data_IF_211097413735
#
_entry.id   IF_211097413735
#
_cell.length_a   1.000
_cell.length_b   1.000
_cell.length_c   1.000
_cell.angle_alpha   90.00
_cell.angle_beta   90.00
_cell.angle_gamma   90.00
#
_symmetry.space_group_name_H-M   'P 1'
#
loop_
_entity.id
_entity.type
_entity.pdbx_description
1 polymer ?
#
# COMPACT_ATOMS: atom_id res chain seq x y z
N UNK A 1 -17.46 17.21 30.42
CA UNK A 1 -16.31 16.36 29.57
C UNK A 1 -15.74 15.10 29.92
N UNK A 2 -16.52 13.61 30.12
CA UNK A 2 -15.45 12.77 30.38
C UNK A 2 -14.74 11.68 29.07
N UNK A 3 -13.89 12.00 29.20
CA UNK A 3 -12.66 11.39 28.22
C UNK A 3 -12.56 10.02 28.73
N UNK A 4 -12.40 9.37 27.47
CA UNK A 4 -12.11 7.72 28.11
C UNK A 4 -11.05 7.06 26.92
N UNK A 5 -9.80 7.64 27.24
CA UNK A 5 -8.81 6.93 26.13
C UNK A 5 -9.06 5.26 26.46
N UNK A 6 -8.62 4.11 25.09
CA UNK A 6 -8.42 2.97 25.69
C UNK A 6 -7.01 2.65 24.68
N UNK A 7 -6.47 1.96 25.47
CA UNK A 7 -5.25 1.07 24.92
C UNK A 7 -5.61 -0.10 24.47
N UNK A 8 -5.27 -0.21 22.96
CA UNK A 8 -5.11 -1.80 22.14
C UNK A 8 -4.31 -2.65 22.81
N UNK A 9 -4.13 -3.93 22.50
CA UNK A 9 -3.35 -4.86 22.88
C UNK A 9 -1.65 -4.99 22.56
N UNK A 10 -1.85 -4.18 21.24
CA UNK A 10 -0.15 -3.79 20.74
C UNK A 10 0.93 -2.16 21.59
N UNK A 11 -0.40 -2.14 22.82
CA UNK A 11 -0.24 -0.98 23.15
C UNK A 11 0.21 0.65 22.63
N UNK A 12 -1.15 0.88 21.60
CA UNK A 12 -1.10 1.91 21.48
C UNK A 12 -2.18 2.39 22.05
N UNK A 13 -2.34 3.80 22.04
CA UNK A 13 -3.22 4.57 22.49
C UNK A 13 -4.07 5.16 21.86
N UNK A 14 -5.89 5.35 21.47
CA UNK A 14 -6.38 5.45 20.51
C UNK A 14 -7.19 6.61 21.07
N UNK A 15 -7.39 7.91 20.59
CA UNK A 15 -8.44 8.61 20.87
C UNK A 15 -9.45 8.56 19.78
N UNK A 16 -10.98 8.80 20.00
CA UNK A 16 -11.88 8.77 19.12
C UNK A 16 -12.59 10.25 19.28
N UNK A 17 -12.41 11.69 18.33
CA UNK A 17 -13.20 12.72 18.50
C UNK A 17 -13.62 12.94 16.70
N UNK A 18 -15.03 13.34 17.06
CA UNK A 18 -15.09 14.20 15.92
C UNK A 18 -14.80 15.44 15.44
N UNK A 19 -14.68 15.52 14.12
CA UNK A 19 -14.91 17.21 13.50
C UNK A 19 -13.48 17.32 13.53
N UNK A 20 -12.82 17.79 12.05
CA UNK A 20 -11.80 17.75 10.83
C UNK A 20 -11.31 19.60 11.49
N UNK A 21 -10.12 19.88 11.42
CA UNK A 21 -9.23 21.37 11.66
C UNK A 21 -8.47 21.17 10.41
N UNK A 22 -8.55 22.34 10.27
CA UNK A 22 -7.81 22.98 8.81
C UNK A 22 -7.20 24.14 9.58
N UNK A 23 -5.84 24.40 8.91
CA UNK A 23 -5.21 25.42 9.41
C UNK A 23 -5.34 26.75 8.81
N UNK A 24 -5.33 27.52 9.18
CA UNK A 24 -5.93 29.28 8.90
C UNK A 24 -4.20 29.68 8.23
N UNK A 25 -4.03 30.18 7.42
CA UNK A 25 -2.71 30.70 6.96
C UNK A 25 -2.68 32.33 7.28
N UNK A 26 -1.74 33.04 7.63
CA UNK A 26 -1.69 34.47 7.50
C UNK A 26 -0.58 34.61 6.07
N UNK A 27 -1.36 34.97 4.71
CA UNK A 27 -0.28 35.46 3.94
C UNK A 27 0.55 36.03 4.12
N UNK A 28 1.43 36.47 3.66
CA UNK A 28 2.10 37.17 2.57
C UNK A 28 2.73 36.49 1.55
N UNK A 29 2.78 36.91 -0.18
CA UNK A 29 2.73 36.69 -1.28
C UNK A 29 4.28 35.74 -1.00
N UNK A 30 4.53 35.01 -1.30
CA UNK A 30 5.56 34.00 -2.02
C UNK A 30 5.44 34.17 -3.53
N UNK A 31 6.67 34.24 -4.38
CA UNK A 31 7.19 34.05 -5.70
C UNK A 31 6.78 32.91 -5.90
N UNK A 32 6.07 32.13 -7.61
CA UNK A 32 5.73 31.03 -7.62
C UNK A 32 6.90 30.37 -7.74
N UNK A 33 6.95 29.24 -7.15
CA UNK A 33 7.93 27.90 -7.61
C UNK A 33 7.90 27.36 -8.86
N UNK A 34 8.66 27.76 -9.42
CA UNK A 34 8.97 26.44 -10.55
C UNK A 34 8.87 25.42 -10.39
N UNK A 35 7.64 24.57 -10.26
CA UNK A 35 7.54 23.41 -10.11
C UNK A 35 9.08 22.69 -10.61
N UNK A 36 9.97 21.89 -9.91
CA UNK A 36 10.58 20.83 -10.42
C UNK A 36 9.30 19.55 -10.52
N UNK A 37 8.82 19.20 -11.85
CA UNK A 37 8.48 18.08 -12.30
C UNK A 37 9.17 16.54 -11.63
N UNK A 38 9.38 16.72 -9.72
CA UNK A 38 10.31 15.43 -9.85
C UNK A 38 9.77 14.14 -8.63
N UNK A 39 8.25 13.59 -8.94
CA UNK A 39 8.67 11.92 -8.67
C UNK A 39 8.76 12.15 -6.83
N UNK A 40 7.23 12.56 -6.99
CA UNK A 40 7.22 11.66 -5.08
C UNK A 40 7.19 10.62 -5.08
N UNK A 41 7.86 9.48 -4.50
CA UNK A 41 7.74 8.22 -4.66
C UNK A 41 6.72 8.01 -3.49
N UNK A 42 5.80 6.94 -3.74
CA UNK A 42 4.77 6.32 -3.17
C UNK A 42 5.97 5.74 -1.67
N UNK A 43 5.71 6.03 -0.23
CA UNK A 43 6.38 5.11 0.86
C UNK A 43 6.29 3.94 0.62
N UNK A 44 7.25 3.44 1.14
CA UNK A 44 7.39 1.79 1.57
C UNK A 44 5.88 1.16 1.91
N UNK A 45 5.08 1.82 2.93
CA UNK A 45 4.11 1.32 3.20
C UNK A 45 2.72 1.03 2.62
N UNK A 46 2.49 1.95 1.52
CA UNK A 46 1.61 1.92 0.53
C UNK A 46 1.98 0.15 -0.41
N UNK A 47 3.11 -0.23 -0.43
CA UNK A 47 3.24 -1.62 -0.86
C UNK A 47 2.64 -2.92 -0.20
N UNK A 48 2.46 -3.03 1.13
CA UNK A 48 2.03 -4.15 1.90
C UNK A 48 0.35 -3.77 1.60
N UNK A 49 -0.48 -2.82 1.28
CA UNK A 49 -1.60 -2.91 1.47
C UNK A 49 -1.85 -3.00 0.35
N UNK A 50 -0.82 -2.20 -0.92
CA UNK A 50 -1.42 -2.98 -2.33
C UNK A 50 -1.52 -4.34 -2.38
N UNK A 51 -0.31 -5.30 -2.18
CA UNK A 51 -0.67 -6.47 -2.51
C UNK A 51 -1.46 -7.31 -1.92
N UNK A 52 -1.97 -6.64 -0.45
CA UNK A 52 -3.31 -7.78 -0.11
C UNK A 52 -4.59 -7.00 -0.67
N UNK A 53 -4.65 -5.70 -0.97
CA UNK A 53 -5.73 -5.16 -2.10
C UNK A 53 -5.98 -6.05 -3.57
N UNK A 54 -4.47 -5.89 -4.42
CA UNK A 54 -4.69 -7.00 -5.47
C UNK A 54 -5.03 -8.19 -5.30
N UNK A 55 -4.14 -8.77 -5.03
CA UNK A 55 -4.83 -10.33 -4.41
C UNK A 55 -6.21 -10.64 -4.20
N UNK A 56 -6.93 -9.84 -3.62
CA UNK A 56 -8.21 -9.93 -3.32
C UNK A 56 -9.35 -9.24 -4.41
N UNK A 57 -8.61 -8.54 -4.79
CA UNK A 57 -9.32 -8.12 -5.91
C UNK A 57 -9.25 -9.17 -7.77
N UNK A 58 -8.43 -10.25 -7.13
CA UNK A 58 -8.77 -10.81 -8.27
C UNK A 58 -8.88 -12.63 -7.22
N UNK A 59 -9.76 -12.45 -6.21
CA UNK A 59 -10.26 -13.18 -5.59
C UNK A 59 -9.47 -14.77 -5.40
N UNK A 60 -8.37 -14.39 -5.14
CA UNK A 60 -6.82 -15.56 -4.52
C UNK A 60 -6.73 -15.69 -3.59
N UNK A 61 -6.49 -16.93 -2.99
CA UNK A 61 -5.92 -17.17 -1.89
C UNK A 61 -4.48 -16.98 -1.87
N UNK A 62 -3.68 -16.27 -0.24
CA UNK A 62 -2.27 -16.60 -0.65
C UNK A 62 -1.18 -17.28 -1.38
N UNK A 63 -1.70 -18.67 -1.21
CA UNK A 63 -1.61 -19.52 -2.05
C UNK A 63 -1.42 -19.92 -3.38
N UNK A 64 -2.41 -19.08 -3.75
CA UNK A 64 -2.93 -19.43 -5.12
C UNK A 64 -2.14 -18.00 -5.78
N UNK A 65 -2.31 -17.05 -5.35
CA UNK A 65 -1.75 -15.58 -5.66
C UNK A 65 -0.26 -15.82 -5.94
N UNK A 66 0.92 -16.85 -4.41
CA UNK A 66 1.77 -16.80 -4.94
C UNK A 66 2.24 -17.80 -5.92
N UNK A 67 2.02 -19.16 -5.86
CA UNK A 67 1.35 -20.25 -6.86
C UNK A 67 1.81 -19.15 -8.66
N UNK A 68 0.92 -18.34 -9.05
CA UNK A 68 0.71 -17.69 -9.92
C UNK A 68 2.15 -16.68 -10.27
N UNK A 69 2.19 -16.01 -8.82
CA UNK A 69 3.37 -15.67 -9.64
C UNK A 69 4.84 -16.13 -9.35
N UNK A 70 4.97 -17.65 -9.41
CA UNK A 70 6.23 -17.92 -9.02
C UNK A 70 6.83 -17.86 -7.30
N UNK A 71 6.57 -17.25 -6.73
CA UNK A 71 7.14 -16.80 -5.28
C UNK A 71 6.87 -17.94 -4.23
N UNK A 72 7.56 -18.17 -3.44
CA UNK A 72 7.12 -18.96 -1.86
C UNK A 72 6.09 -17.92 -1.43
N UNK A 73 4.82 -18.37 -1.04
CA UNK A 73 3.76 -17.98 0.02
C UNK A 73 4.50 -17.26 0.73
N UNK A 74 5.38 -17.62 1.77
CA UNK A 74 6.05 -16.74 2.66
C UNK A 74 6.25 -15.25 2.29
N UNK A 75 6.78 -15.14 1.03
CA UNK A 75 6.73 -13.85 0.34
C UNK A 75 5.87 -12.99 0.06
N UNK A 76 4.97 -14.15 -0.09
CA UNK A 76 3.76 -12.57 -0.02
C UNK A 76 2.76 -12.69 1.01
N UNK A 77 3.04 -13.28 2.29
CA UNK A 77 2.70 -12.80 3.36
C UNK A 77 3.83 -11.83 4.16
N UNK A 78 4.87 -12.00 3.85
CA UNK A 78 6.13 -11.01 4.31
C UNK A 78 5.48 -9.59 3.35
N UNK A 79 5.11 -9.38 2.39
CA UNK A 79 4.52 -8.35 1.67
C UNK A 79 3.38 -7.77 2.34
N UNK A 80 2.42 -8.39 2.74
CA UNK A 80 1.28 -8.09 3.02
C UNK A 80 1.06 -7.99 4.57
N UNK A 81 2.25 -8.40 5.33
CA UNK A 81 2.71 -8.03 6.40
C UNK A 81 3.37 -6.63 6.76
N UNK A 82 3.83 -6.16 5.53
CA UNK A 82 4.89 -4.99 5.38
C UNK A 82 6.49 -5.60 6.25
N UNK A 83 6.53 -6.77 6.17
CA UNK A 83 7.65 -7.16 6.71
C UNK A 83 9.02 -7.43 5.72
N UNK A 84 8.58 -7.22 4.58
CA UNK A 84 9.21 -6.65 3.76
C UNK A 84 8.55 -5.89 2.51
N UNK A 85 9.19 -5.03 1.46
CA UNK A 85 8.57 -4.77 0.34
C UNK A 85 9.29 -5.67 -0.48
N UNK A 86 8.07 -5.67 -1.75
CA UNK A 86 8.76 -5.82 -3.08
C UNK A 86 9.33 -5.10 -3.84
N UNK A 87 10.48 -4.92 -4.34
CA UNK A 87 11.60 -4.55 -4.99
C UNK A 87 11.93 -5.38 -6.43
N UNK A 88 12.71 -4.16 -7.01
CA UNK A 88 12.92 -4.37 -8.19
C UNK A 88 11.77 -5.43 -9.44
N UNK A 89 12.25 -6.30 -9.71
CA UNK A 89 11.07 -6.71 -11.14
C UNK A 89 10.11 -7.35 -10.81
N UNK A 90 9.81 -8.30 -9.02
CA UNK A 90 8.41 -8.33 -8.58
C UNK A 90 7.85 -6.74 -8.33
N UNK A 91 8.44 -5.31 -7.68
CA UNK A 91 7.50 -4.23 -7.84
C UNK A 91 6.77 -4.05 -9.06
N UNK A 92 7.86 -3.96 -10.32
CA UNK A 92 7.15 -3.92 -11.80
C UNK A 92 6.33 -4.89 -12.02
N UNK A 93 6.12 -6.29 -11.88
CA UNK A 93 5.39 -7.06 -12.27
C UNK A 93 3.84 -6.80 -11.26
N UNK A 94 3.77 -6.21 -10.14
CA UNK A 94 2.63 -5.79 -9.15
C UNK A 94 2.37 -4.52 -9.86
N UNK A 95 3.00 -3.58 -10.48
CA UNK A 95 2.39 -2.67 -10.95
C UNK A 95 1.68 -3.32 -12.20
N UNK A 96 2.32 -3.75 -13.32
CA UNK A 96 1.25 -4.03 -14.07
C UNK A 96 -0.04 -5.43 -14.11
N UNK A 97 0.08 -6.06 -13.09
CA UNK A 97 -0.84 -6.25 -12.70
C UNK A 97 -2.07 -6.18 -11.85
N UNK A 98 -2.01 -4.87 -11.19
CA UNK A 98 -2.52 -3.63 -10.83
C UNK A 98 -3.55 -3.16 -12.08
N UNK A 99 -3.40 -3.39 -13.08
CA UNK A 99 -3.57 -2.44 -14.40
C UNK A 99 -4.17 -3.59 -15.24
N UNK A 100 -3.39 -5.09 -15.42
CA UNK A 100 -4.22 -5.84 -15.95
C UNK A 100 -3.98 -7.05 -15.50
N UNK A 101 -4.84 -7.81 -14.25
CA UNK A 101 -4.50 -8.76 -13.71
C UNK A 101 -4.83 -10.23 -14.54
N UNK A 102 -5.86 -10.09 -15.01
CA UNK A 102 -6.21 -11.25 -16.06
C UNK A 102 -5.43 -11.72 -17.40
N UNK A 103 -4.69 -10.78 -18.10
CA UNK A 103 -3.66 -10.77 -18.96
C UNK A 103 -2.49 -11.27 -18.22
N UNK A 104 -1.83 -10.69 -17.47
CA UNK A 104 -0.47 -10.94 -16.83
C UNK A 104 -0.85 -12.63 -16.20
N UNK A 105 -1.68 -13.47 -15.43
CA UNK A 105 -2.03 -14.45 -14.83
C UNK A 105 -1.99 -15.14 -16.17
N UNK A 106 -2.92 -15.08 -17.12
CA UNK A 106 -2.70 -15.87 -18.50
C UNK A 106 -1.50 -16.58 -19.09
N UNK A 107 -0.84 -14.83 -18.85
CA UNK A 107 0.48 -15.32 -19.60
C UNK A 107 1.68 -15.90 -18.90
N UNK A 108 1.36 -15.31 -17.32
CA UNK A 108 2.37 -16.31 -16.56
C UNK A 108 2.28 -18.07 -15.78
N UNK A 109 0.79 -18.43 -16.93
CA UNK A 109 0.13 -19.66 -17.03
C UNK A 109 0.91 -20.44 -18.12
N UNK A 110 1.68 -19.92 -18.84
CA UNK A 110 2.24 -20.25 -19.85
C UNK A 110 3.53 -19.94 -20.21
N UNK A 111 4.39 -19.86 -19.33
CA UNK A 111 5.46 -19.83 -18.83
C UNK A 111 6.53 -21.05 -17.76
#
# INVERSE_FOLDING_TARGET
MNMRLRLKADGRVVELRDGQELPVQPFPVQPLPVQPAANAAPGEDASSLAVRALRRRACLTQMEFAAKLGVPVETIRNWEQGKRAPRGPARALLAVIAHAPDTVFQALAKA
#
